data_IF_172167877938
#
_entry.id   IF_172167877938
#
_cell.length_a   1.000
_cell.length_b   1.000
_cell.length_c   1.000
_cell.angle_alpha   90.00
_cell.angle_beta   90.00
_cell.angle_gamma   90.00
#
_symmetry.space_group_name_H-M   'P 1'
#
loop_
_entity.id
_entity.type
_entity.pdbx_description
1 polymer ?
#
# COMPACT_ATOMS: atom_id res chain seq x y z
N UNK A 1 -6.47 -11.31 7.43
CA UNK A 1 -6.14 -11.41 9.03
C UNK A 1 -5.08 -10.04 9.29
N UNK A 2 -5.48 -9.22 10.05
CA UNK A 2 -4.71 -7.95 10.22
C UNK A 2 -3.64 -7.90 11.48
N UNK A 3 -3.19 -8.99 12.32
CA UNK A 3 -2.44 -9.57 13.55
C UNK A 3 -1.72 -8.80 13.55
N UNK A 4 -0.31 -8.51 12.78
CA UNK A 4 0.70 -8.45 13.25
C UNK A 4 1.11 -7.33 12.76
N UNK A 5 0.68 -6.41 11.42
CA UNK A 5 0.83 -5.26 11.10
C UNK A 5 0.20 -3.97 12.22
N UNK A 6 -1.01 -4.68 12.38
CA UNK A 6 -1.37 -3.83 14.07
C UNK A 6 -0.86 -3.70 15.31
N UNK A 7 0.07 -4.63 15.35
CA UNK A 7 0.78 -4.54 16.49
C UNK A 7 2.17 -4.00 16.15
N UNK A 8 2.26 -3.76 14.72
CA UNK A 8 3.85 -2.46 14.57
C UNK A 8 4.60 -3.75 14.30
N UNK A 9 4.33 -4.89 14.12
CA UNK A 9 5.73 -6.24 13.44
C UNK A 9 5.43 -5.63 11.68
N UNK A 10 6.20 -5.82 10.94
CA UNK A 10 6.43 -5.76 9.64
C UNK A 10 6.72 -7.41 9.56
N UNK A 11 6.35 -7.97 8.52
CA UNK A 11 6.61 -9.37 7.94
C UNK A 11 6.80 -9.43 6.14
N UNK A 12 8.30 -9.43 5.91
CA UNK A 12 8.08 -9.85 4.52
C UNK A 12 8.41 -11.41 4.26
N UNK A 13 8.02 -11.95 3.02
CA UNK A 13 8.15 -13.52 3.05
C UNK A 13 8.92 -13.56 1.73
N UNK A 14 9.92 -14.93 1.91
CA UNK A 14 10.74 -15.14 0.61
C UNK A 14 10.75 -16.06 0.07
N UNK A 15 9.72 -16.68 -1.00
CA UNK A 15 9.80 -18.16 -1.53
C UNK A 15 11.32 -18.51 -2.30
N UNK A 16 12.10 -19.60 -1.78
CA UNK A 16 12.96 -20.32 -2.65
C UNK A 16 12.81 -21.07 -3.20
N UNK A 17 13.01 -21.17 -5.01
CA UNK A 17 13.23 -22.43 -5.87
C UNK A 17 11.05 -22.04 -5.91
N UNK A 18 10.86 -22.96 -6.53
CA UNK A 18 9.42 -23.22 -7.16
C UNK A 18 8.13 -23.67 -6.32
N UNK A 19 8.86 -24.73 -4.96
CA UNK A 19 7.90 -25.41 -4.59
C UNK A 19 7.32 -24.63 -3.18
N UNK A 20 7.28 -23.16 -3.19
CA UNK A 20 6.81 -22.50 -1.51
C UNK A 20 5.34 -22.02 -2.47
N UNK A 21 4.52 -22.17 -1.28
CA UNK A 21 3.00 -21.53 -1.40
C UNK A 21 2.99 -20.09 -1.45
N UNK A 22 3.01 -19.51 -2.67
CA UNK A 22 3.05 -18.31 -2.95
C UNK A 22 1.41 -17.66 -2.08
N UNK A 23 0.30 -18.07 -2.31
CA UNK A 23 -0.57 -17.82 -1.96
C UNK A 23 -0.71 -17.56 0.09
N UNK A 24 -0.43 -18.37 0.36
CA UNK A 24 -0.40 -18.37 1.78
C UNK A 24 1.05 -17.15 2.04
N UNK A 25 2.02 -18.00 1.42
CA UNK A 25 3.17 -16.41 1.95
C UNK A 25 2.44 -14.93 1.80
N UNK A 26 2.04 -14.55 0.54
CA UNK A 26 1.63 -13.70 0.51
C UNK A 26 0.52 -13.40 1.46
N UNK A 27 -0.18 -14.17 2.12
CA UNK A 27 -1.06 -14.00 2.93
C UNK A 27 -0.36 -13.05 4.28
N UNK A 28 0.40 -13.80 4.57
CA UNK A 28 1.30 -13.08 5.70
C UNK A 28 2.03 -12.59 6.01
N UNK A 29 2.68 -11.84 4.65
CA UNK A 29 3.33 -10.78 4.25
C UNK A 29 2.71 -9.38 4.36
N UNK A 30 1.02 -9.81 3.61
CA UNK A 30 0.16 -8.60 3.58
C UNK A 30 -0.40 -8.40 4.95
N UNK A 31 -0.44 -9.68 6.05
CA UNK A 31 -0.89 -9.24 7.45
C UNK A 31 -0.04 -8.65 7.96
N UNK A 32 1.53 -8.63 7.61
CA UNK A 32 2.25 -7.98 8.54
C UNK A 32 2.93 -6.20 7.81
N UNK A 33 2.31 -6.02 7.12
CA UNK A 33 2.62 -5.02 5.74
C UNK A 33 3.89 -4.99 5.35
N UNK A 34 4.39 -6.11 4.97
CA UNK A 34 5.62 -6.68 4.06
C UNK A 34 5.44 -6.67 2.72
N UNK A 35 6.44 -7.57 2.22
CA UNK A 35 6.41 -7.85 0.38
C UNK A 35 6.38 -9.71 0.78
N UNK A 36 5.92 -10.41 -0.34
CA UNK A 36 6.43 -11.22 -1.02
C UNK A 36 7.77 -10.98 -1.75
N UNK A 37 8.12 -12.08 -2.34
CA UNK A 37 9.92 -12.21 -3.18
C UNK A 37 9.82 -13.16 -3.49
N UNK A 38 10.02 -13.75 -4.75
CA UNK A 38 10.47 -15.48 -5.12
C UNK A 38 11.67 -14.89 -4.77
N UNK A 39 12.84 -15.82 -4.82
CA UNK A 39 14.20 -15.76 -4.98
C UNK A 39 14.61 -17.57 -5.75
N UNK A 40 15.20 -17.06 -7.12
CA UNK A 40 15.92 -17.73 -7.94
C UNK A 40 17.26 -18.57 -7.37
N UNK A 41 17.63 -17.73 -7.08
CA UNK A 41 19.53 -17.46 -6.40
C UNK A 41 19.69 -17.76 -4.69
N UNK A 42 20.43 -17.66 -3.95
CA UNK A 42 20.57 -17.32 -2.65
C UNK A 42 21.14 -16.03 -2.78
N UNK A 43 22.17 -16.00 -4.27
CA UNK A 43 22.79 -14.17 -4.18
C UNK A 43 21.74 -13.09 -4.12
N UNK A 44 20.59 -13.47 -4.34
CA UNK A 44 19.60 -11.80 -4.50
C UNK A 44 19.02 -11.94 -3.12
N UNK A 45 19.34 -12.84 -2.35
CA UNK A 45 18.62 -12.72 -0.63
C UNK A 45 19.56 -11.60 -0.30
N UNK A 46 20.97 -11.16 -0.15
CA UNK A 46 21.39 -9.81 0.34
C UNK A 46 20.65 -8.44 -0.35
N UNK A 47 20.54 -8.50 -1.63
CA UNK A 47 19.74 -7.29 -2.31
C UNK A 47 18.37 -6.96 -1.18
N UNK A 48 17.56 -7.99 -1.90
CA UNK A 48 15.74 -8.07 -1.38
C UNK A 48 16.27 -8.09 0.21
N UNK A 49 16.83 -8.41 1.26
CA UNK A 49 17.24 -7.88 2.54
C UNK A 49 17.54 -6.94 2.88
N UNK A 50 18.31 -6.23 1.90
CA UNK A 50 19.16 -4.75 1.95
C UNK A 50 17.39 -3.72 1.67
N UNK A 51 16.77 -4.24 0.42
CA UNK A 51 15.75 -3.40 0.00
C UNK A 51 14.41 -3.19 1.27
N UNK A 52 14.56 -4.78 1.90
CA UNK A 52 13.40 -4.21 2.88
C UNK A 52 14.03 -3.90 4.30
N UNK A 53 15.44 -3.66 4.92
CA UNK A 53 15.69 -3.34 5.84
C UNK A 53 15.46 -1.53 5.32
N UNK A 54 15.94 -1.55 4.17
CA UNK A 54 15.87 -0.05 3.61
C UNK A 54 14.50 0.28 3.63
N UNK A 55 13.58 0.26 3.16
CA UNK A 55 11.85 -0.21 3.32
C UNK A 55 11.76 0.65 4.75
N UNK A 56 12.01 -0.33 5.85
CA UNK A 56 10.99 -0.27 7.02
C UNK A 56 12.07 1.04 7.36
N UNK A 57 13.15 1.07 7.00
CA UNK A 57 14.10 2.43 7.48
C UNK A 57 13.50 3.64 7.08
N UNK A 58 13.00 3.65 6.22
CA UNK A 58 12.19 5.11 5.47
C UNK A 58 11.33 5.29 5.56
N UNK A 59 10.05 4.06 6.03
CA UNK A 59 8.95 4.39 6.04
C UNK A 59 8.54 5.29 7.59
N UNK A 60 7.87 6.68 7.12
CA UNK A 60 7.18 7.95 7.53
C UNK A 60 6.23 7.73 7.87
N UNK A 61 5.72 6.32 7.82
CA UNK A 61 4.05 6.98 7.88
C UNK A 61 3.31 5.94 7.89
N UNK A 62 2.51 4.90 8.96
CA UNK A 62 1.84 4.34 9.05
C UNK A 62 0.14 4.22 9.32
N UNK A 63 -0.43 3.20 8.94
CA UNK A 63 -1.69 3.21 9.00
C UNK A 63 -2.43 4.69 8.56
N UNK A 64 -1.90 5.32 7.42
CA UNK A 64 -2.21 6.43 6.25
C UNK A 64 -3.66 6.24 6.22
N UNK A 65 -4.40 7.52 6.19
CA UNK A 65 -5.53 7.52 5.46
C UNK A 65 -6.01 9.06 4.36
N UNK A 66 -6.61 8.52 3.53
CA UNK A 66 -6.99 9.69 2.60
C UNK A 66 -8.33 9.73 2.35
N UNK A 67 -8.94 11.20 2.90
CA UNK A 67 -9.85 11.90 2.37
C UNK A 67 -9.87 12.46 1.33
N UNK A 68 -10.48 12.98 0.39
CA UNK A 68 -10.80 13.35 -0.69
C UNK A 68 -12.33 14.21 -1.03
N UNK A 69 -12.24 15.74 -0.85
CA UNK A 69 -13.77 16.52 -0.68
C UNK A 69 -13.37 17.65 -1.74
N UNK A 70 -14.32 17.00 -2.34
CA UNK A 70 -14.63 18.40 -3.65
C UNK A 70 -15.55 19.61 -3.05
N UNK A 71 -15.29 20.87 -3.50
CA UNK A 71 -15.63 22.03 -3.68
C UNK A 71 -16.09 22.53 -4.79
N UNK A 72 -16.92 23.80 -4.50
CA UNK A 72 -17.53 25.15 -5.68
C UNK A 72 -18.25 24.14 -6.23
N UNK A 73 -19.22 23.58 -6.13
CA UNK A 73 -20.30 22.44 -6.65
C UNK A 73 -19.75 20.74 -7.41
N UNK A 74 -18.46 20.71 -7.15
CA UNK A 74 -18.00 19.57 -8.00
C UNK A 74 -18.07 18.33 -6.93
N UNK A 75 -18.17 17.16 -7.26
CA UNK A 75 -18.63 16.20 -6.41
C UNK A 75 -17.46 14.89 -6.70
N UNK A 76 -16.76 14.48 -5.95
CA UNK A 76 -15.97 13.04 -6.12
C UNK A 76 -17.23 11.63 -6.65
N UNK A 77 -16.66 11.41 -7.59
CA UNK A 77 -17.11 10.21 -8.12
C UNK A 77 -16.76 9.01 -7.68
N UNK A 78 -15.02 8.89 -7.85
CA UNK A 78 -14.65 7.74 -7.49
C UNK A 78 -13.08 8.01 -7.43
N UNK A 79 -12.77 7.44 -6.26
CA UNK A 79 -11.34 6.98 -6.35
C UNK A 79 -10.76 5.45 -6.92
N UNK A 80 -10.04 5.73 -8.22
CA UNK A 80 -9.98 4.19 -9.35
C UNK A 80 -8.66 4.05 -8.70
N UNK A 81 -8.41 3.46 -8.00
CA UNK A 81 -7.21 3.05 -6.94
C UNK A 81 -8.09 2.12 -6.22
N UNK A 82 -7.26 0.60 -5.92
CA UNK A 82 -8.11 -0.44 -5.21
C UNK A 82 -7.76 0.12 -3.69
N UNK A 83 -8.15 0.58 -3.25
CA UNK A 83 -7.99 0.92 -1.51
C UNK A 83 -8.95 1.16 -0.46
N UNK A 84 -8.87 0.13 0.03
CA UNK A 84 -9.87 -0.33 1.53
C UNK A 84 -10.32 1.12 1.91
N UNK A 85 -11.65 0.74 1.99
CA UNK A 85 -12.43 2.18 2.61
C UNK A 85 -12.49 2.05 3.83
N UNK A 86 -12.04 2.94 5.16
CA UNK A 86 -12.22 3.00 6.29
C UNK A 86 -13.39 3.17 6.46
N UNK A 87 -13.77 2.70 8.25
CA UNK A 87 -15.23 3.25 8.77
C UNK A 87 -15.77 4.68 8.38
N UNK A 88 -14.41 5.57 8.83
CA UNK A 88 -15.18 6.79 8.47
C UNK A 88 -14.84 7.55 6.82
N UNK A 89 -15.17 6.71 5.47
CA UNK A 89 -14.92 6.67 4.56
C UNK A 89 -14.00 7.36 3.68
N UNK A 90 -12.68 7.26 4.51
CA UNK A 90 -11.37 7.55 3.90
C UNK A 90 -10.57 6.55 3.23
N UNK A 91 -10.13 6.41 2.41
CA UNK A 91 -9.17 5.55 1.37
C UNK A 91 -7.55 5.23 2.28
N UNK A 92 -7.40 3.84 2.63
CA UNK A 92 -6.30 3.49 3.61
C UNK A 92 -5.00 3.51 2.36
N UNK A 93 -4.82 4.21 2.62
CA UNK A 93 -3.30 3.69 1.83
C UNK A 93 -2.16 2.92 2.60
N UNK A 94 -1.11 2.46 1.46
CA UNK A 94 -0.19 1.93 2.02
C UNK A 94 1.18 2.18 2.87
N UNK A 95 1.99 2.13 3.53
CA UNK A 95 3.01 2.81 4.47
C UNK A 95 3.36 3.72 3.70
N UNK A 96 4.21 4.90 3.87
CA UNK A 96 4.66 6.28 3.04
C UNK A 96 5.75 5.80 3.88
N UNK A 97 6.54 5.94 2.39
CA UNK A 97 8.48 5.86 2.46
C UNK A 97 8.66 7.06 1.78
N UNK A 98 10.12 7.60 2.42
CA UNK A 98 10.71 8.72 2.08
C UNK A 98 10.79 8.02 0.66
N UNK A 99 10.83 9.10 -0.07
CA UNK A 99 11.53 9.35 -1.65
C UNK A 99 10.63 8.36 -2.38
N UNK A 100 9.16 7.89 -2.00
CA UNK A 100 8.59 6.92 -2.66
C UNK A 100 7.18 7.81 -3.41
N UNK A 101 6.93 7.63 -4.12
CA UNK A 101 5.49 8.31 -4.99
C UNK A 101 4.51 7.77 -4.70
N UNK A 102 2.98 8.15 -4.61
CA UNK A 102 2.04 7.27 -4.26
C UNK A 102 1.27 8.32 -5.50
N UNK A 103 0.75 7.45 -6.40
CA UNK A 103 -0.30 7.97 -7.08
C UNK A 103 -1.56 7.53 -6.99
N UNK A 104 -2.49 8.72 -6.78
CA UNK A 104 -4.38 8.38 -6.70
C UNK A 104 -4.65 9.09 -7.43
N UNK A 105 -5.87 8.50 -8.73
CA UNK A 105 -6.13 8.84 -9.23
C UNK A 105 -7.97 9.39 -8.97
N UNK A 106 -8.76 10.35 -8.96
CA UNK A 106 -10.04 10.29 -8.89
C UNK A 106 -11.06 11.00 -9.92
N UNK A 107 -11.97 10.43 -10.17
CA UNK A 107 -13.01 10.82 -10.67
C UNK A 107 -14.21 11.99 -10.12
N UNK A 108 -13.85 13.13 -10.83
CA UNK A 108 -14.94 14.22 -10.31
C UNK A 108 -16.35 14.48 -11.59
N UNK A 109 -17.08 14.77 -10.76
CA UNK A 109 -18.44 15.25 -11.40
C UNK A 109 -17.94 17.08 -11.56
N UNK A 110 -17.85 17.42 -12.52
CA UNK A 110 -17.90 19.34 -12.10
C UNK A 110 -19.40 19.94 -12.53
N UNK A 111 -19.82 21.17 -11.37
CA UNK A 111 -20.93 21.80 -11.86
C UNK A 111 -21.25 22.06 -13.56
N UNK A 112 -22.02 22.65 -14.13
CA UNK A 112 -22.11 23.02 -15.37
C UNK A 112 -21.68 24.66 -15.48
N UNK A 113 -20.80 24.35 -17.00
CA UNK A 113 -19.81 25.82 -16.15
C UNK A 113 -20.87 26.80 -16.94
N UNK A 114 -20.82 27.88 -16.06
CA UNK A 114 -21.17 28.96 -16.30
C UNK A 114 -20.44 30.14 -17.08
N UNK A 115 -20.64 31.24 -17.67
CA UNK A 115 -19.63 31.93 -18.19
C UNK A 115 -19.16 33.49 -17.04
N UNK A 116 -18.48 33.96 -16.44
CA UNK A 116 -18.52 34.58 -15.27
C UNK A 116 -19.44 36.23 -16.17
#
# INVERSE_FOLDING_TARGET
>A
MAGLSQRGVSTSAFGLGLDFDEDLMGAIATAGDGTLAHIESPQQLKDLYASELQGLATTIGHKVSLGVRAKNGAEVVDVLNDLPVTDYGNHQLPSLRLGQELNVAVRLQLPAWSAN
#
